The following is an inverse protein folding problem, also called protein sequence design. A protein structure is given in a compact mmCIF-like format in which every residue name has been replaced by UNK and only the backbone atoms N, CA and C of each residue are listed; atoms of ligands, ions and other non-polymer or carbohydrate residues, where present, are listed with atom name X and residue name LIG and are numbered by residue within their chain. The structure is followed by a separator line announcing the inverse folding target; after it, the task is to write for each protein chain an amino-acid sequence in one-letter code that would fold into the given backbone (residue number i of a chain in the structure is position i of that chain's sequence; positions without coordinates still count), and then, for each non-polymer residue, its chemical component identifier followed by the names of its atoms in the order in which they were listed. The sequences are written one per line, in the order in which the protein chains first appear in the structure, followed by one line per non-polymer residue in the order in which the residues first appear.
data_IF_518243005983
#
_entry.id   IF_518243005983
#
_cell.length_a   1.000
_cell.length_b   1.000
_cell.length_c   1.000
_cell.angle_alpha   90.00
_cell.angle_beta   90.00
_cell.angle_gamma   90.00
#
_symmetry.space_group_name_H-M   'P 1'
#
loop_
_entity.id
_entity.type
_entity.pdbx_description
1 polymer ?
#
# COMPACT_ATOMS: atom_id res chain seq x y z
N UNK A 1 17.83 -69.96 -2.24
CA UNK A 1 16.63 -69.02 -3.35
C UNK A 1 15.56 -68.08 -2.22
N UNK A 2 15.67 -68.27 -1.67
CA UNK A 2 14.88 -67.52 -1.12
C UNK A 2 14.65 -66.12 -0.58
N UNK A 3 16.41 -66.32 0.31
CA UNK A 3 17.57 -64.59 0.55
C UNK A 3 17.78 -64.04 -0.44
N UNK A 4 17.80 -64.27 -2.15
CA UNK A 4 18.07 -63.77 -3.02
C UNK A 4 16.56 -62.45 -2.96
N UNK A 5 15.55 -63.54 -3.20
CA UNK A 5 14.57 -62.56 -3.29
C UNK A 5 13.83 -61.33 -2.24
N UNK A 6 14.80 -62.09 -0.86
CA UNK A 6 14.52 -60.81 0.21
C UNK A 6 15.40 -59.93 0.08
N UNK A 7 16.60 -59.84 -0.26
CA UNK A 7 17.26 -59.01 -1.11
C UNK A 7 16.69 -58.34 -1.92
N UNK A 8 16.59 -58.90 -2.84
CA UNK A 8 16.00 -57.90 -4.07
C UNK A 8 14.65 -57.07 -3.47
N UNK A 9 13.84 -57.52 -2.67
CA UNK A 9 12.73 -57.02 -2.18
C UNK A 9 12.87 -55.57 -0.99
N UNK A 10 14.09 -56.04 -0.23
CA UNK A 10 14.41 -55.05 0.45
C UNK A 10 14.88 -53.62 -0.49
N UNK A 11 16.11 -54.03 -1.08
CA UNK A 11 16.30 -53.28 -2.35
C UNK A 11 15.42 -52.23 -3.00
N UNK A 12 14.80 -52.97 -3.59
CA UNK A 12 13.49 -52.37 -4.43
C UNK A 12 12.62 -51.24 -3.25
N UNK A 13 12.41 -52.00 -2.59
CA UNK A 13 11.64 -51.04 -0.92
C UNK A 13 12.43 -49.48 -1.21
N UNK A 14 13.82 -49.65 -0.78
CA UNK A 14 14.85 -48.83 -0.38
C UNK A 14 14.79 -47.52 -1.38
N UNK A 15 15.15 -48.11 -2.85
CA UNK A 15 14.93 -47.62 -4.23
C UNK A 15 13.87 -46.71 -3.84
N UNK A 16 12.37 -46.67 -3.59
CA UNK A 16 11.43 -46.58 -3.50
C UNK A 16 11.04 -45.47 -2.86
N UNK A 17 11.62 -45.82 -1.70
CA UNK A 17 11.82 -44.58 0.09
C UNK A 17 12.74 -43.62 -0.62
N UNK A 18 13.96 -43.67 -1.17
CA UNK A 18 14.85 -42.57 -1.34
C UNK A 18 14.04 -42.19 -2.72
N UNK A 19 13.34 -42.51 -3.89
CA UNK A 19 12.37 -41.48 -5.11
C UNK A 19 11.31 -41.13 -3.89
N UNK A 20 10.86 -41.24 -3.52
CA UNK A 20 9.89 -40.55 -2.79
C UNK A 20 10.04 -39.37 -1.50
N UNK A 21 10.97 -39.42 -1.19
CA UNK A 21 11.74 -38.75 -0.42
C UNK A 21 12.66 -37.30 -1.35
N UNK A 22 13.11 -37.92 -2.13
CA UNK A 22 13.82 -36.53 -3.20
C UNK A 22 12.38 -36.06 -4.08
N UNK A 23 11.49 -36.45 -3.89
CA UNK A 23 10.49 -36.01 -4.96
C UNK A 23 9.39 -34.98 -3.81
N UNK A 24 9.23 -35.10 -2.50
CA UNK A 24 8.73 -34.69 -1.19
C UNK A 24 9.88 -33.45 -1.02
N UNK A 25 11.63 -33.59 -1.41
CA UNK A 25 12.42 -32.68 -1.18
C UNK A 25 12.02 -31.57 -2.10
N UNK A 26 11.89 -32.27 -3.58
CA UNK A 26 12.21 -31.25 -4.64
C UNK A 26 10.34 -29.87 -4.86
N UNK A 27 9.84 -30.66 -4.28
CA UNK A 27 8.15 -30.08 -4.42
C UNK A 27 8.14 -29.12 -2.83
N UNK A 28 9.36 -29.68 -1.83
CA UNK A 28 9.27 -28.43 -0.71
C UNK A 28 10.35 -27.43 -1.66
N UNK A 29 11.39 -27.48 -2.03
CA UNK A 29 12.20 -26.79 -2.40
C UNK A 29 10.98 -25.82 -3.50
N UNK A 30 10.49 -26.07 -4.25
CA UNK A 30 9.30 -25.49 -5.31
C UNK A 30 8.51 -24.39 -4.77
N UNK A 31 7.95 -25.21 -3.80
CA UNK A 31 7.26 -24.47 -2.85
C UNK A 31 7.76 -23.26 -2.00
N UNK A 32 8.93 -23.27 -1.63
CA UNK A 32 9.53 -22.52 -1.33
C UNK A 32 10.27 -21.60 -1.84
N UNK A 33 10.39 -21.72 -3.08
CA UNK A 33 10.59 -21.22 -3.96
C UNK A 33 9.64 -20.16 -4.88
N UNK A 34 8.23 -20.67 -4.24
CA UNK A 34 7.30 -20.20 -5.25
C UNK A 34 6.94 -19.24 -3.54
N UNK A 35 6.93 -19.37 -2.57
CA UNK A 35 7.28 -18.42 -1.27
C UNK A 35 7.98 -17.32 -1.61
N UNK A 36 9.15 -17.33 -2.10
CA UNK A 36 9.98 -16.85 -2.27
C UNK A 36 9.44 -16.07 -3.37
N UNK A 37 8.22 -16.16 -3.59
CA UNK A 37 7.53 -15.17 -4.95
C UNK A 37 7.55 -13.77 -4.29
N UNK A 38 8.20 -13.03 -5.09
CA UNK A 38 7.86 -11.33 -4.77
C UNK A 38 7.11 -10.59 -3.83
N UNK A 39 8.31 -9.90 -2.90
CA UNK A 39 7.63 -9.45 -1.53
C UNK A 39 6.87 -7.95 -2.43
N UNK A 40 5.90 -7.36 -2.17
CA UNK A 40 5.79 -5.87 -1.99
C UNK A 40 6.67 -5.03 -2.69
N UNK A 41 7.26 -5.47 -1.93
CA UNK A 41 8.84 -4.17 -2.12
C UNK A 41 9.32 -4.86 -3.40
N UNK A 42 9.47 -5.81 -3.66
CA UNK A 42 9.87 -6.43 -4.58
C UNK A 42 8.93 -5.98 -6.80
N UNK A 43 7.53 -6.36 -6.27
CA UNK A 43 6.82 -5.93 -6.95
C UNK A 43 6.72 -4.23 -7.80
N UNK A 44 7.08 -3.45 -6.35
CA UNK A 44 6.86 -2.20 -6.24
C UNK A 44 8.56 -1.57 -6.98
N UNK A 45 9.80 -2.23 -6.71
CA UNK A 45 11.14 -2.15 -7.06
C UNK A 45 11.61 -1.53 -5.94
N UNK A 46 11.00 -1.21 -4.95
CA UNK A 46 11.55 -0.53 -3.58
C UNK A 46 12.88 -0.91 -2.79
N UNK A 47 14.21 -0.16 -2.76
CA UNK A 47 15.46 -0.26 -2.09
C UNK A 47 15.39 0.68 -0.38
N UNK A 48 14.62 1.45 -0.74
CA UNK A 48 14.41 2.22 0.67
C UNK A 48 14.07 3.73 0.48
N UNK A 49 13.38 4.28 1.85
CA UNK A 49 12.38 5.41 1.61
C UNK A 49 12.78 6.25 2.23
N UNK A 50 13.53 7.47 2.14
CA UNK A 50 14.15 8.04 2.93
C UNK A 50 13.55 10.09 3.03
N UNK A 51 13.06 10.45 3.95
CA UNK A 51 12.70 11.87 3.67
C UNK A 51 11.50 12.14 2.59
N UNK A 52 10.33 11.37 2.48
CA UNK A 52 9.27 11.86 1.57
C UNK A 52 9.77 11.33 0.03
N UNK A 53 10.78 10.75 -0.08
CA UNK A 53 11.24 10.22 -1.43
C UNK A 53 12.06 8.47 -1.24
N UNK A 54 10.88 7.94 -2.17
CA UNK A 54 11.22 6.12 -2.65
C UNK A 54 12.00 6.30 -3.26
N UNK A 55 13.27 5.39 -3.07
CA UNK A 55 14.67 5.13 -3.83
C UNK A 55 14.19 3.35 -4.34
N UNK A 56 14.16 3.32 -5.35
CA UNK A 56 14.15 2.38 -6.42
C UNK A 56 14.97 1.45 -6.80
N UNK A 57 15.35 0.33 -6.64
CA UNK A 57 16.02 -1.05 -6.91
C UNK A 57 17.72 -0.51 -8.55
N UNK A 58 16.94 0.10 -9.01
CA UNK A 58 17.42 0.75 -10.38
C UNK A 58 17.92 2.49 -10.37
N UNK A 59 17.67 2.20 -9.24
CA UNK A 59 18.47 4.08 -8.50
C UNK A 59 17.51 5.26 -9.01
N UNK A 60 16.36 5.21 -9.21
CA UNK A 60 15.14 6.49 -9.41
C UNK A 60 14.65 6.93 -8.19
N UNK A 61 14.15 7.72 -8.30
CA UNK A 61 13.72 8.73 -6.86
C UNK A 61 12.69 9.31 -7.25
N UNK A 62 11.36 8.41 -6.19
CA UNK A 62 10.14 8.40 -6.61
C UNK A 62 9.94 9.06 -5.53
N UNK A 63 8.46 10.46 -5.97
CA UNK A 63 7.74 10.98 -4.79
C UNK A 63 6.28 11.00 -5.09
N UNK A 64 5.38 11.01 -3.70
CA UNK A 64 3.76 11.30 -4.28
C UNK A 64 3.63 12.31 -4.01
N UNK A 65 2.36 13.26 -4.02
CA UNK A 65 1.46 14.26 -3.72
C UNK A 65 0.32 13.98 -3.57
N UNK A 66 -0.21 13.70 -2.27
CA UNK A 66 -1.63 13.24 -2.48
C UNK A 66 -2.55 14.72 -2.46
N UNK A 67 -3.58 14.40 -3.02
CA UNK A 67 -4.58 15.72 -3.48
C UNK A 67 -5.82 15.80 -2.74
N UNK A 68 -6.09 16.36 -2.01
CA UNK A 68 -7.66 16.64 -1.97
C UNK A 68 -8.90 16.85 -2.66
N UNK A 69 -9.72 16.09 -3.04
CA UNK A 69 -10.49 16.18 -4.38
C UNK A 69 -11.73 17.55 -3.87
N UNK A 70 -11.62 18.12 -5.22
CA UNK A 70 -12.37 19.35 -4.82
C UNK A 70 -13.74 19.10 -5.02
N UNK A 71 -14.87 19.18 -4.08
CA UNK A 71 -16.65 18.65 -4.07
C UNK A 71 -16.95 19.87 -5.11
N UNK A 72 -17.26 19.53 -6.61
CA UNK A 72 -17.85 20.24 -8.23
C UNK A 72 -18.95 20.97 -7.80
N UNK A 73 -19.84 19.94 -6.70
CA UNK A 73 -21.27 20.20 -6.50
C UNK A 73 -21.61 21.53 -5.87
N UNK A 74 -20.40 21.36 -5.22
CA UNK A 74 -20.48 22.95 -4.00
C UNK A 74 -19.47 24.31 -4.60
N UNK A 75 -19.20 24.16 -5.80
CA UNK A 75 -18.78 25.05 -6.43
C UNK A 75 -19.85 26.30 -7.49
N UNK A 76 -19.79 27.19 -7.56
CA UNK A 76 -20.29 27.89 -8.79
C UNK A 76 -19.48 27.36 -10.01
N UNK A 77 -20.42 27.86 -11.22
CA UNK A 77 -19.78 27.56 -12.59
C UNK A 77 -18.35 28.54 -13.00
N UNK A 78 -18.72 29.94 -11.96
CA UNK A 78 -17.46 30.76 -12.36
C UNK A 78 -16.17 30.14 -11.49
N UNK A 79 -16.21 29.50 -10.17
CA UNK A 79 -15.07 29.23 -9.64
C UNK A 79 -14.43 27.97 -10.41
N UNK A 80 -15.34 27.40 -10.58
CA UNK A 80 -14.80 25.82 -11.41
C UNK A 80 -14.59 26.15 -12.58
N UNK A 81 -14.58 26.77 -13.49
CA UNK A 81 -14.17 27.65 -14.78
C UNK A 81 -12.65 27.54 -14.19
N UNK A 82 -12.32 28.66 -12.70
CA UNK A 82 -11.46 29.60 -12.68
C UNK A 82 -10.10 28.35 -12.18
N UNK A 83 -10.76 27.87 -11.22
CA UNK A 83 -9.90 26.01 -11.20
C UNK A 83 -9.33 25.54 -12.51
N UNK A 84 -10.01 24.87 -13.13
CA UNK A 84 -10.20 24.46 -14.53
C UNK A 84 -8.71 25.08 -15.49
N UNK A 85 -9.09 26.09 -15.19
CA UNK A 85 -8.22 27.31 -15.96
C UNK A 85 -6.87 27.45 -15.64
N UNK A 86 -6.99 27.34 -14.55
CA UNK A 86 -5.39 27.32 -13.59
C UNK A 86 -4.71 26.48 -13.26
N UNK A 87 -5.29 25.09 -13.18
CA UNK A 87 -5.12 24.15 -12.70
C UNK A 87 -4.12 23.68 -14.67
N UNK A 88 -4.87 24.13 -15.70
CA UNK A 88 -4.34 23.49 -17.29
C UNK A 88 -3.46 24.47 -17.71
N UNK A 89 -3.54 25.51 -17.17
CA UNK A 89 -1.62 26.63 -17.50
C UNK A 89 -0.79 25.53 -16.74
N UNK A 90 -0.77 25.63 -15.51
CA UNK A 90 -0.32 25.06 -14.60
C UNK A 90 0.53 23.60 -15.12
N UNK A 91 -0.27 22.68 -15.44
CA UNK A 91 0.09 21.32 -15.61
C UNK A 91 0.82 21.80 -17.21
N UNK A 92 -0.09 22.21 -18.00
CA UNK A 92 0.95 22.66 -19.23
C UNK A 92 2.05 22.64 -19.54
N UNK A 93 2.83 23.57 -18.39
CA UNK A 93 3.72 23.96 -17.92
C UNK A 93 4.92 23.20 -17.65
N UNK A 94 4.38 21.66 -17.43
CA UNK A 94 5.43 21.11 -16.62
C UNK A 94 5.90 20.08 -17.75
N UNK A 95 7.26 20.14 -17.57
CA UNK A 95 8.50 19.42 -18.92
C UNK A 95 9.19 17.99 -18.46
N UNK A 96 8.28 17.84 -17.04
CA UNK A 96 8.70 16.16 -16.82
C UNK A 96 7.60 15.48 -16.77
N UNK A 97 7.85 14.19 -16.93
CA UNK A 97 6.52 13.39 -16.90
C UNK A 97 6.33 12.89 -15.30
N UNK A 98 4.90 12.62 -15.36
CA UNK A 98 4.20 12.21 -13.86
C UNK A 98 3.11 11.54 -14.34
N UNK A 99 2.42 10.51 -13.39
CA UNK A 99 1.56 9.84 -13.20
C UNK A 99 0.34 10.27 -12.05
N UNK A 100 -0.62 10.30 -12.37
CA UNK A 100 -1.76 10.59 -12.03
C UNK A 100 -2.25 9.11 -11.03
N UNK A 101 -2.49 8.75 -10.42
CA UNK A 101 -3.64 7.89 -9.38
C UNK A 101 -4.72 7.69 -8.96
N UNK A 102 -5.80 6.98 -8.61
CA UNK A 102 -6.78 6.67 -8.35
C UNK A 102 -6.88 5.68 -7.29
N UNK A 103 -6.28 5.89 -6.47
CA UNK A 103 -6.74 4.79 -5.41
C UNK A 103 -8.09 4.45 -4.56
N UNK A 104 -8.18 3.28 -4.49
CA UNK A 104 -9.92 2.86 -3.62
C UNK A 104 -9.27 2.42 -2.54
N UNK A 105 -9.42 2.71 -1.44
CA UNK A 105 -9.05 2.39 0.17
C UNK A 105 -10.67 1.98 1.38
N UNK A 106 -10.45 1.29 1.32
CA UNK A 106 -12.01 0.84 2.29
C UNK A 106 -11.90 1.89 3.65
N UNK A 107 -12.80 2.12 3.68
CA UNK A 107 -13.24 3.14 4.48
C UNK A 107 -12.65 2.39 6.44
N UNK A 108 -12.22 3.27 7.02
CA UNK A 108 -11.53 3.17 8.35
C UNK A 108 -12.71 3.17 9.39
N UNK A 109 -13.72 2.44 9.68
CA UNK A 109 -14.58 2.88 10.65
C UNK A 109 -14.55 2.08 11.99
N UNK A 110 -13.02 1.50 11.89
CA UNK A 110 -12.65 1.41 13.60
C UNK A 110 -12.55 2.58 14.85
N UNK A 111 -12.32 3.73 14.61
CA UNK A 111 -12.69 4.86 15.33
C UNK A 111 -13.81 4.94 15.89
N UNK A 112 -14.85 4.77 14.74
CA UNK A 112 -16.46 5.09 14.82
C UNK A 112 -17.03 4.21 15.74
N UNK A 113 -16.58 2.61 15.66
CA UNK A 113 -17.23 1.54 16.29
C UNK A 113 -16.36 1.59 17.51
N UNK A 114 -14.92 2.01 17.59
CA UNK A 114 -14.64 2.06 18.88
C UNK A 114 -15.96 3.46 19.86
N UNK A 115 -15.84 4.74 19.43
CA UNK A 115 -16.86 4.90 20.04
C UNK A 115 -18.14 5.13 20.15
N UNK A 116 -19.04 4.08 19.15
CA UNK A 116 -20.11 3.22 19.38
C UNK A 116 -19.95 2.74 20.92
N UNK A 117 -19.10 1.74 20.48
CA UNK A 117 -18.69 0.50 21.85
C UNK A 117 -18.55 1.03 23.23
N UNK A 118 -17.92 2.20 23.27
CA UNK A 118 -17.94 3.27 24.62
C UNK A 118 -19.48 3.75 25.26
N UNK A 119 -19.93 4.19 23.76
CA UNK A 119 -21.67 5.18 24.36
C UNK A 119 -22.07 3.70 24.82
N UNK A 120 -22.22 2.15 24.33
CA UNK A 120 -23.34 1.42 24.54
C UNK A 120 -22.88 0.97 25.87
N UNK A 121 -21.67 0.61 26.39
CA UNK A 121 -21.15 0.68 27.92
C UNK A 121 -21.64 1.75 28.91
N UNK A 122 -21.48 3.20 28.31
CA UNK A 122 -22.09 4.27 29.40
C UNK A 122 -23.24 4.44 29.42
N UNK A 123 -24.16 4.00 28.55
CA UNK A 123 -26.01 4.20 28.23
C UNK A 123 -26.67 3.25 29.05
N UNK A 124 -27.57 3.38 30.11
CA UNK A 124 -28.47 2.81 30.44
C UNK A 124 -29.65 2.55 29.87
N UNK A 125 -29.71 3.47 28.29
CA UNK A 125 -30.78 3.02 27.43
C UNK A 125 -30.76 1.90 26.58
N UNK A 126 -31.93 1.12 27.13
CA UNK A 126 -31.92 0.13 26.04
C UNK A 126 -32.24 -0.36 24.36
N UNK A 127 -33.13 1.57 24.49
CA UNK A 127 -33.24 1.87 22.79
C UNK A 127 -32.07 1.94 22.00
N UNK A 128 -31.06 3.04 23.14
CA UNK A 128 -30.10 3.54 22.23
C UNK A 128 -29.23 2.52 22.23
N UNK A 129 -28.96 1.43 22.94
CA UNK A 129 -27.92 0.79 22.63
C UNK A 129 -28.43 -0.44 21.91
N UNK A 130 -29.66 -0.93 21.05
CA UNK A 130 -29.69 -1.26 19.90
C UNK A 130 -29.62 -0.74 18.46
N UNK A 131 -29.96 0.35 18.90
CA UNK A 131 -29.50 1.37 17.45
C UNK A 131 -27.92 1.21 17.22
N UNK A 132 -27.32 1.48 18.35
CA UNK A 132 -26.17 1.26 18.53
C UNK A 132 -25.47 0.33 17.92
N UNK A 133 -25.64 -1.04 18.35
CA UNK A 133 -25.49 -2.17 18.03
C UNK A 133 -25.63 -2.71 16.59
N UNK A 134 -26.82 -2.09 15.83
CA UNK A 134 -27.46 -2.54 14.81
C UNK A 134 -26.26 -1.42 13.66
N UNK A 135 -26.46 -0.22 13.97
CA UNK A 135 -24.92 0.89 13.07
C UNK A 135 -23.80 -0.05 13.36
N UNK A 136 -22.84 -0.33 14.31
CA UNK A 136 -22.09 -1.12 14.36
C UNK A 136 -21.99 -2.38 13.15
N UNK A 137 -23.02 -3.29 13.14
CA UNK A 137 -23.22 -4.25 12.57
C UNK A 137 -23.59 -3.80 10.73
N UNK A 138 -24.36 -2.93 10.78
CA UNK A 138 -24.12 -2.72 9.68
C UNK A 138 -23.07 -1.84 8.97
N UNK A 139 -22.43 -1.11 9.76
CA UNK A 139 -20.69 -0.61 9.17
C UNK A 139 -19.73 -1.91 8.58
N UNK A 140 -19.94 -3.22 9.83
CA UNK A 140 -18.84 -3.97 9.50
C UNK A 140 -19.61 -4.66 8.33
N UNK A 141 -21.03 -4.92 7.60
CA UNK A 141 -21.05 -5.51 7.17
C UNK A 141 -20.94 -4.74 5.17
N UNK A 142 -20.91 -3.56 5.44
CA UNK A 142 -20.51 -2.43 4.31
C UNK A 142 -19.06 -2.22 3.90
N UNK A 143 -18.12 -2.82 5.26
CA UNK A 143 -16.82 -2.84 5.12
C UNK A 143 -16.48 -4.27 4.80
N UNK A 144 -16.90 -5.39 5.22
CA UNK A 144 -16.64 -6.37 4.46
C UNK A 144 -17.33 -6.76 2.83
N UNK A 145 -18.12 -5.92 2.64
CA UNK A 145 -19.23 -5.75 1.07
C UNK A 145 -18.19 -4.85 0.29
N UNK A 146 -17.10 -3.90 0.58
CA UNK A 146 -16.46 -2.76 0.13
C UNK A 146 -17.14 -2.04 -0.35
N UNK A 147 -18.80 -1.93 -0.16
CA UNK A 147 -19.67 -0.90 -0.67
C UNK A 147 -19.50 0.59 -0.55
N UNK A 148 -18.37 1.17 0.48
CA UNK A 148 -17.51 2.57 0.71
C UNK A 148 -16.61 2.47 0.76
N UNK A 149 -15.77 2.25 -0.43
CA UNK A 149 -14.01 3.00 -0.88
C UNK A 149 -14.11 4.43 -0.37
N UNK A 150 -13.46 4.74 0.33
CA UNK A 150 -12.33 6.06 0.04
C UNK A 150 -11.35 6.20 -1.09
N UNK A 151 -11.98 7.15 -2.02
CA UNK A 151 -10.58 7.40 -2.92
C UNK A 151 -9.71 8.39 -2.85
N UNK A 152 -8.60 7.53 -2.58
CA UNK A 152 -7.46 9.07 -2.34
C UNK A 152 -6.92 9.13 -4.01
N UNK A 153 -6.20 10.04 -3.97
CA UNK A 153 -6.19 10.83 -5.45
C UNK A 153 -4.22 10.85 -5.22
N UNK A 154 -3.55 10.77 -5.95
CA UNK A 154 -1.88 11.01 -5.66
C UNK A 154 -1.40 11.37 -7.52
N UNK A 155 -0.78 12.86 -7.17
CA UNK A 155 0.21 12.72 -8.09
C UNK A 155 1.43 11.80 -7.93
N UNK A 156 2.11 10.89 -8.94
CA UNK A 156 3.36 10.80 -9.06
C UNK A 156 4.78 11.02 -9.94
N UNK A 157 5.81 11.31 -9.21
CA UNK A 157 6.98 11.98 -9.93
C UNK A 157 8.11 10.82 -9.80
N UNK A 158 9.06 11.01 -10.48
CA UNK A 158 10.16 10.38 -10.81
C UNK A 158 11.53 11.32 -11.41
N UNK A 159 12.70 11.05 -10.89
CA UNK A 159 13.85 11.18 -11.38
C UNK A 159 14.91 9.55 -11.54
N UNK A 160 15.61 10.00 -12.67
CA UNK A 160 16.45 9.39 -13.31
C UNK A 160 17.86 9.81 -12.54
N UNK A 161 18.36 11.19 -12.95
CA UNK A 161 19.48 11.38 -13.10
C UNK A 161 19.40 12.57 -12.06
N UNK A 162 18.37 13.39 -11.68
CA UNK A 162 18.55 14.38 -10.78
C UNK A 162 19.26 14.04 -9.31
N UNK A 163 19.65 15.45 -8.69
CA UNK A 163 20.04 15.11 -7.25
C UNK A 163 18.90 14.84 -6.45
N UNK A 164 19.26 14.39 -5.03
CA UNK A 164 17.84 14.90 -4.42
C UNK A 164 17.40 15.84 -4.42
N UNK A 165 18.22 16.63 -3.86
CA UNK A 165 17.66 18.23 -3.86
C UNK A 165 16.96 19.03 -4.95
N UNK A 166 17.66 18.73 -6.19
CA UNK A 166 16.83 19.22 -7.13
C UNK A 166 15.29 18.56 -7.51
N UNK A 167 15.52 17.19 -7.40
CA UNK A 167 13.96 16.48 -7.31
C UNK A 167 12.90 17.01 -6.33
N UNK A 168 13.99 17.20 -5.53
CA UNK A 168 12.67 17.92 -3.96
C UNK A 168 12.15 19.24 -4.31
N UNK A 169 12.80 19.95 -5.00
CA UNK A 169 12.64 21.09 -4.96
C UNK A 169 11.50 20.89 -6.14
N UNK A 170 11.78 20.52 -7.09
CA UNK A 170 10.59 19.81 -8.47
C UNK A 170 9.52 19.19 -7.68
N UNK A 171 9.44 18.75 -6.93
CA UNK A 171 8.45 17.95 -6.08
C UNK A 171 7.50 19.28 -5.38
N UNK A 172 8.11 19.94 -4.34
CA UNK A 172 7.56 20.67 -3.89
C UNK A 172 7.21 22.12 -4.57
N UNK A 173 7.72 22.18 -5.91
CA UNK A 173 7.12 23.48 -6.84
C UNK A 173 6.05 22.92 -7.61
N UNK A 174 5.64 21.61 -7.61
CA UNK A 174 4.14 20.82 -8.32
C UNK A 174 3.27 21.31 -6.59
N UNK A 175 3.73 21.01 -6.05
CA UNK A 175 2.91 20.89 -4.62
C UNK A 175 2.49 22.64 -4.42
N UNK A 176 3.03 23.33 -4.33
CA UNK A 176 2.48 24.92 -4.94
C UNK A 176 2.01 25.34 -5.77
N UNK A 177 2.41 24.65 -6.94
CA UNK A 177 1.65 25.60 -8.39
C UNK A 177 -0.18 24.55 -8.33
N UNK A 178 0.19 23.33 -7.11
CA UNK A 178 -1.65 22.89 -6.85
C UNK A 178 -2.39 23.40 -5.86
N UNK A 179 -1.37 23.74 -4.91
CA UNK A 179 -2.25 25.23 -4.42
C UNK A 179 -2.66 26.23 -4.43
N UNK A 180 -1.53 26.34 -5.68
CA UNK A 180 -2.54 28.24 -6.55
C UNK A 180 -3.41 28.05 -7.07
N UNK A 181 -3.58 26.62 -7.24
CA UNK A 181 -5.12 26.78 -8.10
C UNK A 181 -6.32 26.05 -7.02
N UNK A 182 -5.98 26.50 -5.89
CA UNK A 182 -7.16 26.13 -5.13
C UNK A 182 -7.30 24.50 -4.63
N UNK A 183 -6.26 23.91 -5.31
CA UNK A 183 -6.53 22.02 -4.87
C UNK A 183 -4.88 21.88 -3.89
N UNK A 184 -5.77 21.19 -2.82
CA UNK A 184 -4.98 21.22 -2.00
C UNK A 184 -4.38 19.93 -1.74
N UNK A 185 -2.57 20.05 -1.53
CA UNK A 185 -1.84 19.63 -2.07
C UNK A 185 -0.47 18.83 -0.87
N UNK A 186 -0.54 18.14 -0.45
CA UNK A 186 0.38 17.20 0.38
C UNK A 186 1.44 16.49 0.15
N UNK A 187 2.61 16.71 0.23
CA UNK A 187 3.39 15.58 -0.30
C UNK A 187 3.85 14.77 1.25
N UNK A 188 3.55 13.24 0.72
CA UNK A 188 3.60 12.28 1.84
C UNK A 188 4.47 11.60 2.49
N UNK A 189 4.29 11.86 3.73
CA UNK A 189 5.27 10.95 4.87
C UNK A 189 5.80 9.82 4.24
N UNK A 190 7.30 9.62 5.24
CA UNK A 190 7.52 7.61 4.83
C UNK A 190 6.49 7.01 5.08
N UNK A 191 5.89 7.07 5.96
CA UNK A 191 4.36 6.43 6.54
C UNK A 191 3.72 6.10 5.11
N UNK A 192 3.25 7.02 5.09
CA UNK A 192 1.96 7.32 4.07
C UNK A 192 2.54 6.55 2.43
N UNK A 193 3.96 6.48 2.40
CA UNK A 193 4.65 6.09 1.01
C UNK A 193 4.03 4.21 1.47
N UNK A 194 4.71 3.97 2.47
CA UNK A 194 3.88 2.47 3.00
C UNK A 194 3.17 2.19 2.50
N UNK A 195 1.87 2.89 3.37
CA UNK A 195 0.74 2.48 2.89
C UNK A 195 0.21 3.31 1.27
N UNK A 196 0.82 3.69 0.66
CA UNK A 196 0.78 3.72 -0.41
C UNK A 196 0.57 2.79 -1.83
N UNK A 197 1.57 2.25 -1.04
CA UNK A 197 2.53 0.94 -1.66
C UNK A 197 1.51 -0.17 -1.23
N UNK A 198 0.86 -0.55 -0.06
CA UNK A 198 0.29 -1.67 0.27
C UNK A 198 -1.08 -1.66 -0.26
N UNK A 199 -1.69 -0.35 -0.67
CA UNK A 199 -2.90 0.12 -1.18
C UNK A 199 -2.61 -0.50 -2.74
N UNK A 200 -1.78 -0.25 -3.46
CA UNK A 200 -1.47 -0.53 -4.76
C UNK A 200 -1.13 -2.15 -4.92
N UNK A 201 0.06 -2.70 -3.81
CA UNK A 201 0.31 -4.30 -3.89
C UNK A 201 -0.67 -5.36 -3.36
N UNK A 202 -1.68 -4.70 -2.32
CA UNK A 202 -2.85 -5.37 -2.02
C UNK A 202 -3.97 -4.76 -1.52
N UNK A 203 -4.98 -4.45 -2.85
CA UNK A 203 -5.77 -3.64 -2.51
C UNK A 203 -7.10 -3.71 -1.71
N UNK A 204 -7.36 -5.23 -1.55
CA UNK A 204 -8.14 -5.40 -0.35
C UNK A 204 -8.08 -5.69 0.93
N UNK A 205 -6.89 -5.54 1.23
CA UNK A 205 -5.94 -5.89 2.66
C UNK A 205 -5.31 -4.19 3.25
N UNK A 206 -5.62 -3.23 2.14
CA UNK A 206 -5.22 -2.08 3.13
C UNK A 206 -6.28 -1.40 3.65
N UNK A 207 -6.61 -2.12 4.42
CA UNK A 207 -6.75 -2.00 6.23
C UNK A 207 -5.85 -1.41 6.87
N UNK A 208 -5.79 -0.08 7.63
CA UNK A 208 -4.66 0.72 8.40
C UNK A 208 -4.56 -0.46 9.27
N UNK A 209 -3.84 -1.21 9.32
CA UNK A 209 -3.01 -1.97 10.56
C UNK A 209 -2.40 -1.06 10.85
N UNK A 210 -2.37 -1.09 12.17
CA UNK A 210 -2.04 -0.05 13.60
C UNK A 210 -0.54 0.00 13.02
N UNK A 211 -0.21 1.08 12.43
CA UNK A 211 1.24 1.02 12.11
C UNK A 211 2.20 1.61 13.13
N UNK A 212 2.34 0.61 14.26
CA UNK A 212 3.10 1.64 15.16
C UNK A 212 4.01 2.00 14.98
N UNK A 213 4.67 3.15 15.58
CA UNK A 213 5.80 3.88 14.49
C UNK A 213 7.12 2.86 14.94
N UNK A 214 7.12 1.70 15.25
CA UNK A 214 7.97 0.88 15.86
C UNK A 214 8.21 0.29 14.38
N UNK A 215 7.56 -0.11 13.43
CA UNK A 215 7.99 -0.30 11.95
C UNK A 215 9.50 -0.43 11.67
N UNK A 216 10.38 -0.78 12.40
CA UNK A 216 11.83 -0.46 12.30
C UNK A 216 12.20 -1.01 10.68
N UNK A 217 12.21 -0.41 9.98
CA UNK A 217 12.56 -0.90 8.74
C UNK A 217 14.23 -1.58 8.40
N UNK A 218 14.69 -2.08 9.67
CA UNK A 218 15.78 -2.30 10.26
C UNK A 218 16.13 -3.83 9.17
N UNK A 219 14.83 -4.54 9.11
CA UNK A 219 14.53 -5.92 7.62
C UNK A 219 15.07 -5.33 6.57
N UNK A 220 14.92 -4.07 5.89
CA UNK A 220 15.25 -3.23 4.84
C UNK A 220 16.77 -2.98 5.05
N UNK A 221 16.97 -2.26 5.90
CA UNK A 221 18.43 -2.31 6.28
C UNK A 221 19.72 -3.40 6.31
N UNK A 222 19.15 -4.06 7.30
CA UNK A 222 20.14 -5.61 7.23
C UNK A 222 20.01 -6.58 5.45
N UNK A 223 18.80 -6.20 4.99
CA UNK A 223 19.12 -6.62 3.68
C UNK A 223 19.73 -6.37 2.65
N UNK A 224 20.17 -4.89 2.99
CA UNK A 224 20.85 -3.94 1.78
C UNK A 224 22.20 -3.28 2.18
N UNK A 225 22.08 -3.45 3.95
CA UNK A 225 23.35 -2.65 4.26
C UNK A 225 24.29 -3.12 4.32
N UNK A 226 25.08 -3.72 3.43
CA UNK A 226 26.63 -3.74 3.69
C UNK A 226 27.35 -3.00 3.87
N UNK A 227 27.89 -3.12 5.00
CA UNK A 227 29.12 -2.26 5.77
C UNK A 227 29.19 -0.92 5.33
N UNK A 228 28.76 -0.06 6.15
CA UNK A 228 29.52 1.59 6.17
C UNK A 228 30.00 1.66 7.50
#
# INVERSE_FOLDING_TARGET
MYIIIYLIIIAVGALYLYFSYRKKKKEKAEEENMYKGETANDFMNTKNIRRQVLFTKDDKRCSYIEIEPVNIDLLSDKDMASITESLTAELSELRYPFKYYALSKPEDNRSIMAQYSKIIQSTDDPITRNILRNEIQQRQTQVQNAEMPTRKYYFHLWADRETDEEFRKRVESLREKLDNCGIKAKIISQTEIVEFIEMVANPQYAVPEDLKPEINFSFLIKQYGGDV
#
